data_IF_570524556176
#
_entry.id   IF_570524556176
#
_cell.length_a   1.000
_cell.length_b   1.000
_cell.length_c   1.000
_cell.angle_alpha   90.00
_cell.angle_beta   90.00
_cell.angle_gamma   90.00
#
_symmetry.space_group_name_H-M   'P 1'
#
loop_
_entity.id
_entity.type
_entity.pdbx_description
1 polymer ?
#
# COMPACT_ATOMS: atom_id res chain seq x y z
N UNK A 1 6.61 -30.22 16.92
CA UNK A 1 6.02 -29.03 16.38
C UNK A 1 6.86 -27.93 16.86
N UNK A 2 7.68 -27.55 16.47
CA UNK A 2 8.45 -26.81 17.39
C UNK A 2 7.95 -25.01 18.08
N UNK A 3 8.19 -25.10 19.02
CA UNK A 3 7.69 -23.51 19.27
C UNK A 3 8.09 -22.26 18.81
N UNK A 4 7.02 -21.65 17.89
CA UNK A 4 7.42 -20.53 17.30
C UNK A 4 8.27 -19.58 18.23
N UNK A 5 9.38 -18.89 17.96
CA UNK A 5 10.07 -17.99 18.55
C UNK A 5 8.81 -16.93 18.91
N UNK A 6 8.39 -16.16 19.71
CA UNK A 6 7.44 -15.04 19.92
C UNK A 6 8.23 -13.91 19.68
N UNK A 7 7.51 -13.36 18.72
CA UNK A 7 8.00 -11.73 18.48
C UNK A 7 7.96 -10.79 19.59
N UNK A 8 8.93 -10.09 19.60
CA UNK A 8 9.44 -8.63 20.13
C UNK A 8 9.28 -7.37 19.77
N UNK A 9 9.80 -6.70 20.43
CA UNK A 9 9.09 -5.48 20.05
C UNK A 9 9.73 -5.03 18.56
N UNK A 10 11.40 -4.70 18.41
CA UNK A 10 12.16 -5.36 17.25
C UNK A 10 11.89 -5.88 15.97
N UNK A 11 11.48 -6.79 16.16
CA UNK A 11 11.07 -7.82 15.28
C UNK A 11 9.93 -7.10 14.67
N UNK A 12 8.70 -7.27 15.20
CA UNK A 12 7.58 -6.72 14.71
C UNK A 12 7.85 -5.27 14.37
N UNK A 13 8.67 -4.56 14.50
CA UNK A 13 8.50 -3.08 14.24
C UNK A 13 9.13 -3.15 13.03
N UNK A 14 10.34 -4.03 12.84
CA UNK A 14 10.84 -4.61 11.47
C UNK A 14 10.25 -5.00 10.93
N UNK A 15 9.33 -6.24 10.74
CA UNK A 15 8.13 -6.65 9.74
C UNK A 15 7.46 -5.29 9.60
N UNK A 16 6.76 -4.49 10.41
CA UNK A 16 6.03 -3.39 9.82
C UNK A 16 6.26 -2.33 9.25
N UNK A 17 7.69 -1.75 9.42
CA UNK A 17 8.52 -0.89 8.86
C UNK A 17 8.52 -1.90 6.98
N UNK A 18 9.20 -2.96 7.23
CA UNK A 18 9.41 -3.66 5.71
C UNK A 18 7.92 -3.71 4.99
N UNK A 19 6.87 -3.89 5.74
CA UNK A 19 5.35 -3.71 4.82
C UNK A 19 4.70 -2.89 4.73
N UNK A 20 5.32 -1.53 5.33
CA UNK A 20 4.62 -0.33 5.13
C UNK A 20 5.54 0.32 4.29
N UNK A 21 7.09 0.80 4.25
CA UNK A 21 8.10 1.52 3.98
C UNK A 21 8.24 1.85 2.17
N UNK A 22 7.80 2.28 1.93
CA UNK A 22 7.69 2.70 -0.32
C UNK A 22 8.67 3.72 -0.51
N UNK A 23 9.74 3.72 -0.90
CA UNK A 23 10.49 4.58 -0.98
C UNK A 23 10.20 5.66 -2.03
N UNK A 24 9.12 4.87 -3.14
CA UNK A 24 8.95 4.93 -4.30
C UNK A 24 7.89 6.51 -4.01
N UNK A 25 7.23 6.58 -2.67
CA UNK A 25 6.75 7.59 -2.14
C UNK A 25 7.13 8.95 -1.63
N UNK A 26 8.57 8.82 -1.98
CA UNK A 26 9.51 9.72 -1.60
C UNK A 26 8.90 10.86 -3.05
N UNK A 27 8.95 10.21 -4.25
CA UNK A 27 8.66 11.18 -5.70
C UNK A 27 7.75 11.43 -5.54
N UNK A 28 6.71 10.91 -5.35
CA UNK A 28 5.30 11.47 -4.75
C UNK A 28 4.91 12.76 -3.71
N UNK A 29 5.96 12.51 -2.95
CA UNK A 29 6.27 13.72 -2.03
C UNK A 29 6.77 14.79 -2.18
N UNK A 30 7.54 14.80 -2.94
CA UNK A 30 8.75 15.75 -3.64
C UNK A 30 7.87 16.40 -4.68
N UNK A 31 7.22 16.57 -5.25
CA UNK A 31 6.20 17.06 -6.59
C UNK A 31 5.39 18.09 -5.28
N UNK A 32 5.12 18.22 -4.09
CA UNK A 32 4.51 19.29 -3.55
C UNK A 32 5.79 20.37 -3.04
N UNK A 33 6.78 19.89 -2.71
CA UNK A 33 7.70 20.38 -2.26
C UNK A 33 7.86 19.97 -0.96
N UNK A 34 9.10 21.24 -0.23
CA UNK A 34 9.13 21.34 1.42
C UNK A 34 8.22 20.76 2.17
N UNK A 35 7.06 21.11 1.73
CA UNK A 35 5.43 21.22 2.50
C UNK A 35 5.29 19.76 3.08
N UNK A 36 5.45 18.91 2.02
CA UNK A 36 5.61 17.18 1.97
C UNK A 36 6.21 17.21 3.53
N UNK A 37 7.55 17.61 4.03
CA UNK A 37 7.50 16.83 5.64
C UNK A 37 6.29 17.15 6.50
N UNK A 38 5.81 18.57 6.57
CA UNK A 38 4.69 19.02 7.41
C UNK A 38 3.34 17.53 6.78
N UNK A 39 2.95 17.10 5.90
CA UNK A 39 1.75 16.29 5.45
C UNK A 39 2.68 15.11 6.19
N UNK A 40 3.75 14.71 5.67
CA UNK A 40 4.20 13.28 6.88
C UNK A 40 4.17 13.12 8.15
N UNK A 41 3.79 14.38 8.90
CA UNK A 41 4.00 14.16 10.55
C UNK A 41 2.38 14.35 10.44
N UNK A 42 1.09 14.99 9.75
CA UNK A 42 0.18 15.10 10.49
C UNK A 42 -0.39 13.23 9.65
N UNK A 43 -0.17 13.00 8.44
CA UNK A 43 -0.64 11.61 8.31
C UNK A 43 -0.06 10.41 9.07
N UNK A 44 1.11 10.95 9.83
CA UNK A 44 1.71 9.39 10.94
C UNK A 44 0.66 10.22 11.79
N UNK A 45 -0.01 11.21 12.67
CA UNK A 45 -0.71 11.14 13.69
C UNK A 45 -1.89 11.33 13.67
N UNK A 46 -2.48 11.31 12.29
CA UNK A 46 -4.22 11.00 12.30
C UNK A 46 -4.64 10.09 11.42
N UNK A 47 -3.88 9.46 10.79
CA UNK A 47 -4.41 8.08 10.61
C UNK A 47 -3.21 7.31 10.98
N UNK A 48 -1.73 6.78 10.40
CA UNK A 48 -1.31 5.39 10.85
C UNK A 48 -1.10 5.09 12.41
N UNK A 49 -1.13 6.07 13.34
CA UNK A 49 -0.99 5.80 14.63
C UNK A 49 -2.14 5.57 15.32
N UNK A 50 -3.76 6.18 14.85
CA UNK A 50 -4.99 5.69 15.29
C UNK A 50 -5.18 3.87 14.52
N UNK A 51 -4.99 3.92 13.62
CA UNK A 51 -5.06 3.14 12.62
C UNK A 51 -4.17 1.41 13.43
N UNK A 52 -3.08 2.03 13.65
CA UNK A 52 -2.09 0.65 14.10
C UNK A 52 -2.48 0.75 15.69
N UNK A 53 -3.31 1.55 16.50
CA UNK A 53 -3.71 1.25 17.61
C UNK A 53 -4.74 0.33 17.69
N UNK A 54 -5.83 0.90 16.73
CA UNK A 54 -6.92 -0.25 16.52
C UNK A 54 -6.61 -1.48 16.09
N UNK A 55 -5.77 -1.64 15.14
CA UNK A 55 -5.25 -3.05 14.51
C UNK A 55 -5.08 -3.77 16.07
N UNK A 56 -3.87 -3.15 16.39
CA UNK A 56 -3.02 -4.02 17.36
C UNK A 56 -4.24 -4.34 18.97
N UNK A 57 -5.40 -3.38 18.91
CA UNK A 57 -6.58 -4.09 20.01
C UNK A 57 -7.13 -5.09 19.53
N UNK A 58 -7.73 -4.82 18.24
CA UNK A 58 -8.31 -6.03 17.37
C UNK A 58 -7.89 -7.05 17.43
N UNK A 59 -6.88 -7.35 17.09
CA UNK A 59 -5.75 -8.32 16.77
C UNK A 59 -5.22 -9.09 17.74
N UNK A 60 -4.96 -8.50 19.15
CA UNK A 60 -4.51 -9.05 19.75
C UNK A 60 -6.04 -9.59 20.88
N UNK A 61 -7.22 -9.15 21.13
CA UNK A 61 -8.52 -9.40 21.55
C UNK A 61 -8.67 -10.92 20.69
N UNK A 62 -8.87 -10.78 19.26
CA UNK A 62 -9.67 -11.56 18.28
C UNK A 62 -8.37 -11.99 17.49
N UNK A 63 -7.35 -12.97 17.57
CA UNK A 63 -6.24 -13.08 17.23
C UNK A 63 -6.51 -14.43 16.13
N UNK A 64 -7.67 -15.00 15.77
CA UNK A 64 -8.36 -15.90 14.68
C UNK A 64 -7.42 -15.71 13.16
N UNK A 65 -7.21 -16.21 12.50
CA UNK A 65 -6.85 -16.07 11.12
C UNK A 65 -7.85 -15.58 10.29
N UNK A 66 -7.75 -14.43 9.44
CA UNK A 66 -8.83 -13.58 8.71
C UNK A 66 -8.72 -12.39 8.92
N UNK A 67 -7.90 -11.12 9.69
CA UNK A 67 -7.69 -9.86 9.64
C UNK A 67 -9.03 -9.11 9.76
N UNK A 68 -9.42 -8.34 8.75
CA UNK A 68 -10.35 -7.11 9.18
C UNK A 68 -11.47 -8.06 8.86
N UNK A 69 -11.83 -8.92 7.88
CA UNK A 69 -13.20 -9.68 7.46
C UNK A 69 -13.53 -10.44 8.81
N UNK A 70 -12.73 -10.64 9.54
CA UNK A 70 -13.13 -11.57 10.97
C UNK A 70 -13.50 -10.80 11.98
N UNK A 71 -13.10 -9.48 12.17
CA UNK A 71 -13.82 -8.51 12.79
C UNK A 71 -14.71 -8.01 12.58
N UNK A 72 -14.93 -7.63 11.50
CA UNK A 72 -16.09 -6.65 10.67
C UNK A 72 -16.94 -7.86 10.57
N UNK A 73 -17.06 -9.64 10.14
CA UNK A 73 -17.72 -10.31 11.01
C UNK A 73 -19.06 -10.28 12.34
N UNK A 74 -17.63 -10.57 13.12
CA UNK A 74 -17.67 -10.42 14.85
C UNK A 74 -19.50 -8.97 14.98
N UNK A 75 -18.64 -7.92 14.47
CA UNK A 75 -19.52 -6.82 14.17
C UNK A 75 -21.03 -6.67 13.82
N UNK A 76 -20.71 -7.18 12.33
CA UNK A 76 -22.04 -6.50 11.81
C UNK A 76 -21.87 -7.95 10.66
N UNK A 77 -21.64 -8.82 10.98
CA UNK A 77 -22.05 -10.27 10.10
C UNK A 77 -21.36 -10.53 8.53
N UNK A 78 -22.09 -11.79 8.30
CA UNK A 78 -21.53 -12.18 7.29
C UNK A 78 -21.32 -11.05 5.56
N UNK A 79 -22.16 -10.35 5.55
CA UNK A 79 -22.87 -9.33 4.79
C UNK A 79 -21.71 -8.91 4.44
N UNK A 80 -20.95 -7.73 6.35
CA UNK A 80 -20.14 -6.68 5.59
C UNK A 80 -18.69 -7.19 5.88
N UNK A 81 -18.80 -8.59 6.27
CA UNK A 81 -17.66 -9.14 6.39
C UNK A 81 -17.07 -9.88 4.74
N UNK A 82 -18.06 -10.05 4.13
CA UNK A 82 -17.95 -10.04 2.49
C UNK A 82 -17.46 -9.03 2.12
N UNK A 83 -18.16 -7.93 2.11
CA UNK A 83 -18.12 -6.65 1.28
C UNK A 83 -16.63 -5.65 1.25
N UNK A 84 -16.18 -6.11 2.91
CA UNK A 84 -15.16 -5.69 3.43
C UNK A 84 -13.62 -6.41 2.68
N UNK A 85 -14.01 -7.94 3.17
CA UNK A 85 -13.11 -8.73 2.50
C UNK A 85 -13.12 -8.37 0.75
N UNK A 86 -13.63 -8.27 0.03
CA UNK A 86 -14.05 -7.90 -1.48
C UNK A 86 -13.41 -6.59 -1.86
N UNK A 87 -14.18 -5.22 -1.00
CA UNK A 87 -13.30 -4.10 -1.63
C UNK A 87 -11.76 -4.32 -0.91
N UNK A 88 -11.27 -4.90 -0.05
CA UNK A 88 -9.17 -5.39 0.02
C UNK A 88 -8.74 -6.21 -0.95
N UNK A 89 -9.64 -7.09 -1.69
CA UNK A 89 -9.12 -7.74 -2.94
C UNK A 89 -9.68 -7.18 -3.95
N UNK A 90 -10.67 -6.18 -4.46
CA UNK A 90 -10.63 -5.53 -5.40
C UNK A 90 -9.77 -4.04 -5.53
N UNK A 91 -8.97 -3.95 -4.42
CA UNK A 91 -8.14 -2.93 -4.29
C UNK A 91 -7.08 -3.02 -4.50
N UNK A 92 -6.56 -4.69 -4.57
CA UNK A 92 -5.20 -4.60 -5.11
C UNK A 92 -5.50 -5.03 -7.19
N UNK A 93 -6.42 -5.09 -7.57
CA UNK A 93 -6.62 -4.66 -9.23
C UNK A 93 -6.37 -3.65 -9.60
N UNK A 94 -5.90 -2.68 -8.44
CA UNK A 94 -5.57 -0.91 -9.36
C UNK A 94 -4.16 -1.24 -8.63
N UNK A 95 -3.84 -1.60 -6.91
CA UNK A 95 -2.50 -1.75 -6.81
C UNK A 95 -1.19 -2.42 -7.32
N UNK A 96 -1.85 -3.52 -8.23
CA UNK A 96 -0.99 -4.56 -8.88
C UNK A 96 -0.34 -3.43 -10.18
N UNK A 97 -1.33 -3.13 -10.98
CA UNK A 97 -0.89 -2.07 -11.98
C UNK A 97 -0.09 -1.37 -11.79
N UNK A 98 -0.25 -0.73 -10.81
CA UNK A 98 1.07 0.86 -10.11
C UNK A 98 1.88 0.35 -9.62
N UNK A 99 2.00 -1.34 -9.13
CA UNK A 99 3.75 -2.18 -8.95
C UNK A 99 4.10 -2.95 -9.84
N UNK A 100 3.21 -3.02 -11.13
CA UNK A 100 4.04 -3.42 -12.52
C UNK A 100 4.72 -2.21 -13.15
N UNK A 101 3.68 -1.23 -13.58
CA UNK A 101 4.26 -0.28 -14.05
C UNK A 101 5.46 0.27 -13.62
N UNK A 102 5.71 0.08 -11.89
CA UNK A 102 7.44 0.54 -11.84
C UNK A 102 8.48 -0.49 -11.54
N UNK A 103 7.68 -1.65 -11.79
CA UNK A 103 8.90 -2.40 -12.13
C UNK A 103 9.20 -3.26 -13.77
N UNK A 104 8.37 -2.66 -14.33
CA UNK A 104 8.80 -2.21 -15.53
C UNK A 104 9.42 -0.97 -16.16
N UNK A 105 9.35 0.33 -15.18
CA UNK A 105 10.37 1.43 -15.35
C UNK A 105 11.45 0.73 -14.68
N UNK A 106 11.76 0.29 -13.45
CA UNK A 106 12.92 -0.19 -13.07
C UNK A 106 13.86 -1.32 -13.63
N UNK A 107 13.14 -1.90 -14.99
CA UNK A 107 14.04 -2.94 -15.76
C UNK A 107 14.32 -2.24 -16.99
N UNK A 108 13.52 -1.53 -17.18
CA UNK A 108 13.85 -0.40 -18.18
C UNK A 108 15.60 0.45 -17.73
N UNK A 109 15.09 0.72 -17.26
CA UNK A 109 16.38 2.09 -16.17
C UNK A 109 17.65 0.89 -16.11
N UNK A 110 17.47 -0.50 -15.72
CA UNK A 110 18.22 -1.76 -15.14
C UNK A 110 19.26 -2.31 -16.37
N UNK A 111 18.16 -1.98 -17.23
CA UNK A 111 18.68 -2.48 -19.08
C UNK A 111 19.24 -1.54 -19.66
N UNK A 112 19.48 0.08 -19.00
CA UNK A 112 19.88 1.69 -19.93
C UNK A 112 19.33 1.34 -21.29
N UNK A 113 17.63 1.41 -21.09
CA UNK A 113 16.58 1.47 -22.09
C UNK A 113 15.71 2.55 -21.50
N UNK A 114 15.67 3.95 -20.88
CA UNK A 114 14.96 4.31 -20.27
C UNK A 114 13.48 4.76 -21.55
N UNK A 115 13.94 4.75 -23.12
CA UNK A 115 12.81 5.20 -23.76
C UNK A 115 11.63 4.02 -23.17
N UNK A 116 11.73 2.84 -22.88
CA UNK A 116 10.60 2.18 -22.23
C UNK A 116 9.75 2.51 -21.36
N UNK A 117 10.23 3.03 -20.42
CA UNK A 117 9.60 3.29 -19.19
C UNK A 117 8.65 4.96 -19.85
N UNK A 118 9.25 5.93 -20.74
CA UNK A 118 8.37 6.73 -20.83
C UNK A 118 7.36 6.48 -22.46
N UNK A 119 6.61 5.21 -22.79
CA UNK A 119 5.96 4.67 -23.84
C UNK A 119 5.11 3.69 -22.90
N UNK A 120 3.75 4.31 -22.77
CA UNK A 120 2.79 3.39 -21.81
C UNK A 120 2.55 2.13 -22.57
N UNK A 121 1.95 2.08 -24.32
CA UNK A 121 1.89 0.95 -24.66
C UNK A 121 2.77 -0.16 -24.24
N UNK A 122 4.39 0.24 -24.84
CA UNK A 122 5.24 -1.20 -24.11
C UNK A 122 5.37 -1.06 -22.62
N UNK A 123 5.56 -0.18 -21.49
CA UNK A 123 4.77 -0.53 -20.13
C UNK A 123 3.64 -1.29 -19.49
N UNK A 124 2.70 -0.91 -20.43
CA UNK A 124 1.61 -1.90 -19.88
C UNK A 124 1.59 -3.48 -20.41
N UNK A 125 2.37 -3.32 -21.93
CA UNK A 125 2.52 -5.18 -22.40
C UNK A 125 3.51 -5.84 -21.65
N UNK A 126 4.55 -5.13 -21.25
CA UNK A 126 5.69 -6.11 -20.22
C UNK A 126 5.10 -5.90 -19.16
N UNK A 127 4.72 -5.08 -18.20
CA UNK A 127 4.14 -5.31 -17.14
C UNK A 127 3.04 -6.49 -17.08
N UNK A 128 2.31 -6.55 -18.30
CA UNK A 128 1.20 -7.67 -18.04
C UNK A 128 2.10 -9.02 -18.08
N UNK A 129 2.62 -8.94 -19.32
CA UNK A 129 3.98 -10.27 -19.10
C UNK A 129 4.64 -10.92 -17.94
N UNK A 130 5.10 -9.54 -17.42
CA UNK A 130 5.81 -9.84 -15.87
C UNK A 130 4.59 -10.36 -14.87
N UNK A 131 3.41 -9.35 -14.54
CA UNK A 131 2.35 -10.06 -14.17
C UNK A 131 2.15 -11.85 -14.49
N UNK A 132 1.72 -11.91 -15.23
CA UNK A 132 1.36 -13.85 -15.46
C UNK A 132 2.54 -14.47 -15.12
N UNK A 133 4.26 -14.34 -15.16
CA UNK A 133 5.27 -14.96 -15.13
C UNK A 133 5.01 -14.83 -13.03
N UNK A 134 5.24 -13.96 -12.96
CA UNK A 134 5.00 -13.47 -11.39
C UNK A 134 3.29 -14.69 -10.28
N UNK A 135 2.68 -14.63 -11.24
CA UNK A 135 1.35 -15.32 -11.31
C UNK A 135 1.73 -16.99 -10.77
N UNK A 136 1.96 -16.92 -11.91
CA UNK A 136 2.32 -18.63 -12.31
C UNK A 136 3.29 -19.34 -11.38
N UNK A 137 4.08 -18.24 -11.04
CA UNK A 137 5.26 -18.86 -9.92
C UNK A 137 4.47 -18.72 -8.42
N UNK A 138 3.03 -17.81 -8.11
CA UNK A 138 2.83 -17.50 -7.21
C UNK A 138 1.87 -18.79 -6.89
N UNK A 139 0.79 -19.64 -8.37
CA UNK A 139 0.63 -20.81 -7.90
C UNK A 139 1.32 -21.60 -7.71
N UNK A 140 2.41 -22.02 -7.53
CA UNK A 140 3.44 -22.64 -7.14
C UNK A 140 3.54 -23.02 -5.38
N UNK A 141 2.83 -22.07 -4.61
CA UNK A 141 2.21 -22.36 -3.57
C UNK A 141 3.42 -21.40 -2.57
N UNK A 142 3.05 -21.18 -1.03
CA UNK A 142 3.81 -19.75 -0.45
C UNK A 142 5.16 -20.32 0.18
N UNK A 143 5.92 -21.25 -0.47
CA UNK A 143 7.63 -21.22 0.18
C UNK A 143 8.12 -20.59 -1.33
N UNK A 144 8.06 -20.68 -2.60
CA UNK A 144 8.08 -20.05 -3.23
C UNK A 144 7.96 -18.19 -3.58
N UNK A 145 6.88 -18.08 -3.16
CA UNK A 145 6.46 -16.53 -2.61
C UNK A 145 7.45 -16.43 -1.68
N UNK A 146 7.59 -16.92 -0.41
CA UNK A 146 8.05 -16.58 0.84
C UNK A 146 9.74 -16.36 0.39
N UNK A 147 10.44 -17.17 -0.39
CA UNK A 147 11.71 -16.87 -1.58
C UNK A 147 12.11 -15.91 -1.90
N UNK A 148 11.36 -15.60 -2.93
CA UNK A 148 11.42 -14.43 -3.28
C UNK A 148 11.23 -13.00 -2.83
N UNK A 149 10.10 -13.20 -1.79
CA UNK A 149 10.13 -11.58 -0.42
C UNK A 149 11.28 -11.66 -0.13
N UNK A 150 11.76 -12.52 0.35
CA UNK A 150 12.89 -12.46 1.53
C UNK A 150 14.41 -12.17 0.98
N UNK A 151 14.51 -12.52 -0.08
CA UNK A 151 15.80 -11.87 -1.12
C UNK A 151 15.42 -10.25 -1.82
N UNK A 152 14.04 -10.07 -2.03
CA UNK A 152 13.76 -8.87 -3.16
C UNK A 152 13.55 -8.07 -2.01
N UNK A 153 13.19 -7.65 -0.54
CA UNK A 153 12.99 -6.83 0.40
C UNK A 153 13.93 -5.90 0.89
N UNK A 154 15.07 -6.57 1.68
CA UNK A 154 15.85 -5.88 1.54
C UNK A 154 16.80 -5.00 0.63
N UNK A 155 17.01 -6.18 -0.44
CA UNK A 155 17.42 -5.03 -1.58
C UNK A 155 16.35 -3.40 -2.01
N UNK A 156 15.25 -3.58 -1.99
CA UNK A 156 14.41 -2.62 -1.90
C UNK A 156 14.28 -1.68 -1.25
N UNK A 157 14.97 -1.69 -0.28
CA UNK A 157 14.46 -0.71 0.91
C UNK A 157 16.41 -0.21 1.04
N UNK A 158 16.90 -0.84 1.62
CA UNK A 158 18.31 -0.96 1.68
C UNK A 158 19.24 0.12 0.92
N UNK A 159 19.24 -0.50 0.34
CA UNK A 159 20.04 0.34 -1.75
C UNK A 159 19.77 1.91 -2.30
N UNK A 160 18.24 2.14 -2.48
CA UNK A 160 17.52 3.20 -2.56
C UNK A 160 17.66 3.94 -1.61
N UNK A 161 17.35 3.46 -0.06
CA UNK A 161 17.84 4.40 1.10
C UNK A 161 19.39 5.27 1.33
N UNK A 162 20.38 4.01 0.98
CA UNK A 162 21.41 4.30 1.31
C UNK A 162 21.78 5.41 0.11
N UNK A 163 21.33 5.49 -1.14
CA UNK A 163 21.36 6.32 -2.39
C UNK A 163 21.05 7.65 -1.92
N UNK A 164 19.26 7.57 -1.80
CA UNK A 164 19.11 8.83 -1.63
C UNK A 164 19.73 9.18 -0.22
N UNK A 165 20.17 8.84 0.90
CA UNK A 165 20.15 9.58 2.19
C UNK A 165 21.67 9.92 1.98
N UNK A 166 22.90 8.31 1.54
CA UNK A 166 23.79 8.90 1.43
C UNK A 166 24.43 10.17 0.54
N UNK A 167 24.16 10.14 -1.06
CA UNK A 167 23.98 10.99 -1.89
C UNK A 167 23.62 12.83 -1.47
N UNK A 168 22.31 12.64 -0.75
CA UNK A 168 21.77 13.91 -0.46
C UNK A 168 22.29 14.33 0.16
N UNK A 169 22.98 13.86 1.17
CA UNK A 169 23.86 13.88 2.83
C UNK A 169 24.66 14.36 1.87
N UNK A 170 25.53 13.54 1.43
CA UNK A 170 26.79 14.45 0.69
C UNK A 170 27.08 15.71 -0.07
N UNK A 171 25.73 15.64 -0.98
CA UNK A 171 25.76 16.72 -2.01
C UNK A 171 25.77 18.04 -0.46
N UNK A 172 24.78 17.76 0.70
CA UNK A 172 24.80 19.22 1.42
C UNK A 172 26.01 19.50 1.88
N UNK A 173 26.98 18.44 2.44
CA UNK A 173 27.98 18.66 2.94
C UNK A 173 29.51 19.28 2.21
N UNK A 174 28.81 18.55 0.79
CA UNK A 174 30.04 19.24 -0.37
C UNK A 174 30.59 20.83 -0.79
N UNK A 175 28.47 21.37 0.03
CA UNK A 175 28.61 23.14 -0.37
C UNK A 175 27.98 23.19 -1.90
N UNK A 176 27.35 21.75 -2.28
CA UNK A 176 26.09 22.62 -3.48
C UNK A 176 25.15 23.47 -3.57
N UNK A 177 24.85 24.13 -3.75
CA UNK A 177 23.13 24.88 -3.92
C UNK A 177 21.82 24.05 -4.05
N UNK A 178 21.11 24.15 -3.11
CA UNK A 178 19.96 23.41 -2.80
C UNK A 178 18.87 23.40 -4.20
N UNK A 179 18.55 22.70 -4.66
CA UNK A 179 18.00 22.72 -6.02
C UNK A 179 16.27 23.32 -5.31
N UNK A 180 16.08 23.15 -4.32
CA UNK A 180 14.68 23.87 -3.65
C UNK A 180 14.91 24.59 -2.27
N UNK A 181 14.33 25.51 -1.87
CA UNK A 181 14.33 26.45 -0.70
C UNK A 181 13.58 25.94 0.01
N UNK A 182 14.31 25.67 1.18
CA UNK A 182 13.61 25.19 2.38
C UNK A 182 13.39 26.48 3.56
N UNK A 183 12.69 26.87 3.53
CA UNK A 183 12.13 28.14 4.28
C UNK A 183 10.90 27.65 5.29
N UNK A 184 10.87 28.78 6.30
CA UNK A 184 9.97 28.36 7.38
C UNK A 184 8.63 28.29 6.67
N UNK A 185 7.85 29.14 5.18
CA UNK A 185 6.65 29.34 5.01
C UNK A 185 6.85 28.70 4.13
N UNK A 186 7.90 27.58 3.35
CA UNK A 186 7.75 26.51 2.31
C UNK A 186 7.43 25.12 3.22
N UNK A 187 8.02 25.04 4.19
CA UNK A 187 8.08 23.74 4.97
C UNK A 187 7.02 23.46 5.42
N UNK A 188 6.02 24.69 6.37
CA UNK A 188 4.38 25.11 6.98
C UNK A 188 4.29 25.73 5.42
N UNK A 189 2.84 24.95 5.15
CA UNK A 189 2.06 25.77 3.56
C UNK A 189 1.34 27.19 4.76
N UNK A 190 1.54 28.66 4.41
CA UNK A 190 0.76 29.74 5.37
C UNK A 190 -0.67 29.29 4.49
N UNK A 191 -0.87 28.95 3.52
CA UNK A 191 -2.17 28.40 2.77
C UNK A 191 -2.19 26.86 2.73
N UNK A 192 -3.21 26.50 3.06
CA UNK A 192 -3.90 24.98 2.58
C UNK A 192 -4.13 24.88 1.51
N UNK A 193 -3.38 25.00 0.35
CA UNK A 193 -3.71 25.12 -0.69
C UNK A 193 -4.32 23.86 -1.35
N UNK A 194 -5.46 23.90 -1.68
CA UNK A 194 -6.52 22.46 -1.89
C UNK A 194 -5.64 21.74 -2.86
N UNK A 195 -4.76 22.01 -3.57
CA UNK A 195 -3.57 20.84 -4.39
C UNK A 195 -2.79 20.30 -3.44
N UNK A 196 -2.28 20.90 -2.35
CA UNK A 196 -1.60 20.11 -1.21
C UNK A 196 -2.28 19.13 0.21
N UNK A 197 -3.84 19.66 -0.18
CA UNK A 197 -4.21 18.53 0.55
C UNK A 197 -4.99 17.66 -0.30
N UNK A 198 -5.18 17.61 -1.47
CA UNK A 198 -5.30 16.34 -1.79
C UNK A 198 -4.10 15.44 -2.13
N UNK A 199 -2.94 15.86 -2.11
CA UNK A 199 -1.72 14.88 -1.73
C UNK A 199 -1.63 14.19 -0.14
N UNK A 200 -2.46 15.11 0.55
CA UNK A 200 -2.35 14.21 1.54
C UNK A 200 -2.87 12.87 1.75
N UNK A 201 -3.89 12.27 0.98
CA UNK A 201 -4.33 11.17 0.37
C UNK A 201 -3.50 10.45 -0.01
N UNK A 202 -2.60 10.64 -0.88
CA UNK A 202 -1.47 10.05 -1.01
C UNK A 202 -0.18 9.31 -0.38
N UNK A 203 -0.35 10.39 0.85
CA UNK A 203 0.69 10.56 1.73
C UNK A 203 0.03 9.32 2.89
N UNK A 204 -0.87 9.36 2.96
CA UNK A 204 -1.53 8.57 4.16
C UNK A 204 -2.23 7.10 2.98
N UNK A 205 -2.11 6.80 2.04
CA UNK A 205 -1.63 5.82 1.29
C UNK A 205 -0.50 4.90 1.51
N UNK A 206 0.57 6.11 1.62
CA UNK A 206 1.47 5.48 1.86
C UNK A 206 2.36 4.97 3.34
N UNK A 207 1.66 5.32 3.99
CA UNK A 207 1.10 4.39 5.91
C UNK A 207 0.47 3.08 5.92
N UNK A 208 -0.06 2.91 4.72
CA UNK A 208 -1.28 1.57 4.44
C UNK A 208 -0.51 0.19 4.48
N UNK A 209 -0.69 -0.71 5.39
CA UNK A 209 -0.04 -2.07 5.94
C UNK A 209 -0.19 -2.34 7.26
N UNK A 210 -0.26 -1.39 8.10
CA UNK A 210 -0.80 -1.67 9.64
C UNK A 210 -1.54 -2.89 9.81
N UNK A 211 -2.71 -3.19 8.72
CA UNK A 211 -3.28 -4.19 9.11
C UNK A 211 -3.07 -5.98 8.81
N UNK A 212 -1.57 -5.83 8.18
CA UNK A 212 -1.00 -6.84 7.81
C UNK A 212 -0.43 -7.19 9.21
N UNK A 213 -0.12 -6.30 10.64
CA UNK A 213 0.67 -6.79 11.83
C UNK A 213 -0.57 -7.76 12.56
N UNK A 214 -1.86 -7.12 11.98
CA UNK A 214 -3.06 -8.66 12.12
C UNK A 214 -2.72 -9.84 12.21
N UNK A 215 -2.26 -10.38 11.50
CA UNK A 215 -2.43 -11.84 10.82
C UNK A 215 -0.71 -12.48 11.73
N UNK A 216 -0.31 -11.46 11.85
CA UNK A 216 0.77 -11.79 13.51
C UNK A 216 0.46 -12.07 14.39
N UNK A 217 -0.44 -11.53 14.76
CA UNK A 217 -0.69 -11.03 16.32
C UNK A 217 -0.59 -12.00 17.47
N UNK A 218 -1.05 -13.18 17.20
CA UNK A 218 -0.74 -14.73 18.09
C UNK A 218 0.55 -15.18 17.76
N UNK A 219 1.74 -14.72 17.21
CA UNK A 219 2.87 -14.88 17.20
C UNK A 219 3.81 -13.67 18.12
N UNK A 220 2.72 -12.57 18.78
CA UNK A 220 3.52 -11.38 19.86
C UNK A 220 3.80 -11.99 21.00
N UNK A 221 4.93 -12.01 22.00
CA UNK A 221 5.52 -11.91 22.81
C UNK A 221 4.57 -10.43 24.02
N UNK A 222 4.44 -11.06 24.80
CA UNK A 222 3.53 -10.05 25.82
C UNK A 222 2.76 -8.62 25.31
N UNK A 223 1.51 -8.97 24.48
CA UNK A 223 0.79 -8.32 23.33
C UNK A 223 0.66 -6.78 23.67
N UNK A 224 0.01 -6.75 25.40
CA UNK A 224 -0.23 -5.23 25.51
C UNK A 224 0.90 -4.38 25.88
N UNK A 225 2.64 -5.04 25.73
CA UNK A 225 3.66 -3.99 25.65
C UNK A 225 4.20 -3.91 24.22
N UNK A 226 4.15 -4.84 23.28
CA UNK A 226 4.95 -5.35 22.65
C UNK A 226 4.34 -4.53 20.88
N UNK A 227 3.09 -4.50 21.05
CA UNK A 227 2.35 -3.69 19.98
C UNK A 227 2.00 -2.11 20.22
N UNK A 228 1.88 -1.38 21.52
CA UNK A 228 2.18 -0.12 21.13
C UNK A 228 3.40 1.00 21.12
N UNK A 229 4.43 -0.11 21.23
CA UNK A 229 5.81 -0.05 21.58
C UNK A 229 6.34 -0.12 20.20
N UNK A 230 6.28 -0.96 19.37
CA UNK A 230 6.34 -1.40 18.21
C UNK A 230 5.51 -0.36 17.02
N UNK A 231 4.28 0.12 17.48
CA UNK A 231 3.42 0.41 16.13
C UNK A 231 4.23 2.53 16.41
N UNK A 232 4.35 2.65 18.28
CA UNK A 232 4.89 3.91 18.30
C UNK A 232 6.60 4.32 17.05
N UNK A 233 7.10 2.64 18.05
CA UNK A 233 8.56 3.00 16.76
C UNK A 233 8.48 2.83 15.07
N UNK A 234 7.58 2.34 14.70
CA UNK A 234 7.78 2.17 14.02
C UNK A 234 7.15 3.60 12.59
N UNK A 235 6.20 4.10 13.54
CA UNK A 235 5.81 5.42 13.22
C UNK A 235 6.28 6.58 13.10
N UNK A 236 7.42 6.33 14.37
CA UNK A 236 8.67 7.50 14.39
C UNK A 236 9.96 7.08 13.38
N UNK A 237 10.10 5.72 13.04
CA UNK A 237 10.99 5.58 12.25
C UNK A 237 10.49 5.96 10.91
N UNK A 238 9.53 5.65 10.28
CA UNK A 238 8.61 5.90 8.62
C UNK A 238 8.77 7.36 8.72
N UNK A 239 8.02 8.06 9.43
CA UNK A 239 7.88 9.41 8.95
C UNK A 239 9.22 9.80 9.09
N UNK A 240 10.76 9.62 10.02
CA UNK A 240 11.51 10.33 10.02
C UNK A 240 12.30 10.32 8.61
N UNK A 241 12.05 8.72 8.34
CA UNK A 241 12.73 8.37 6.87
C UNK A 241 11.97 8.97 5.85
N UNK A 242 10.86 8.86 5.81
CA UNK A 242 10.11 9.82 4.77
C UNK A 242 10.33 11.24 4.72
N UNK A 243 10.70 11.91 5.75
CA UNK A 243 10.48 13.30 6.18
C UNK A 243 12.39 13.62 5.58
N UNK A 244 13.31 13.03 5.71
CA UNK A 244 14.75 13.03 5.33
C UNK A 244 14.95 12.37 4.31
N UNK A 245 14.42 11.81 3.84
CA UNK A 245 14.73 10.97 2.36
C UNK A 245 13.83 12.26 1.10
N UNK A 246 12.76 12.87 1.69
CA UNK A 246 12.24 13.92 0.96
C UNK A 246 13.28 15.46 1.34
N UNK A 247 13.75 15.60 2.35
CA UNK A 247 14.88 16.75 1.83
C UNK A 247 16.00 16.09 1.52
N UNK A 248 16.58 14.81 1.51
CA UNK A 248 17.82 14.56 0.68
C UNK A 248 17.28 14.82 -0.73
N UNK A 249 16.44 14.32 -1.00
CA UNK A 249 15.71 14.18 -2.62
C UNK A 249 15.80 15.70 -2.93
N UNK A 250 14.99 16.57 -2.36
CA UNK A 250 14.62 17.82 -2.84
C UNK A 250 15.87 18.53 -2.87
N UNK A 251 16.82 18.01 -1.94
CA UNK A 251 18.00 18.96 -1.74
C UNK A 251 18.57 19.14 -3.55
N UNK A 252 18.41 17.65 -4.12
CA UNK A 252 19.53 17.20 -5.24
C UNK A 252 18.54 17.27 -6.53
N UNK A 253 17.46 17.34 -6.25
CA UNK A 253 16.39 17.51 -7.82
C UNK A 253 15.18 17.95 -7.20
N UNK A 254 14.53 18.92 -7.81
CA UNK A 254 13.15 19.20 -8.50
C UNK A 254 12.69 18.55 -9.42
N UNK A 255 11.45 18.08 -9.26
CA UNK A 255 10.70 16.96 -10.44
C UNK A 255 9.03 17.57 -10.24
N UNK A 256 8.83 17.70 -11.84
CA UNK A 256 7.28 18.34 -11.77
C UNK A 256 6.36 16.17 -11.74
N UNK A 257 4.74 16.78 -11.84
CA UNK A 257 4.32 15.61 -11.70
C UNK A 257 4.49 14.64 -13.25
N UNK A 258 4.54 14.73 -13.94
CA UNK A 258 4.76 14.67 -15.33
C UNK A 258 5.99 13.05 -15.23
N UNK A 259 7.56 13.91 -14.17
CA UNK A 259 8.46 12.98 -13.94
C UNK A 259 8.47 12.08 -12.68
N UNK A 260 7.06 12.16 -12.05
CA UNK A 260 7.07 11.39 -10.81
C UNK A 260 7.18 10.01 -11.21
N UNK A 261 7.19 8.84 -11.71
CA UNK A 261 6.92 7.79 -12.26
C UNK A 261 8.90 7.53 -12.50
N UNK A 262 9.33 8.82 -13.04
CA UNK A 262 10.70 8.34 -13.57
C UNK A 262 11.95 9.04 -12.11
N UNK A 263 11.51 9.69 -11.25
CA UNK A 263 11.91 10.62 -10.83
C UNK A 263 13.40 9.85 -9.54
N UNK A 264 12.82 8.64 -9.12
CA UNK A 264 14.05 8.20 -8.23
C UNK A 264 15.62 8.37 -9.51
N UNK A 265 14.98 7.75 -10.77
CA UNK A 265 16.17 7.48 -11.92
C UNK A 265 16.89 8.59 -11.93
N UNK A 266 15.97 9.50 -12.41
CA UNK A 266 16.34 10.90 -12.72
C UNK A 266 17.38 11.53 -11.45
N UNK A 267 16.79 11.31 -10.35
CA UNK A 267 18.05 11.84 -8.89
C UNK A 267 19.36 10.63 -9.12
N UNK A 268 19.25 9.08 -9.58
CA UNK A 268 20.62 8.51 -9.70
C UNK A 268 21.49 9.15 -10.93
N UNK A 269 20.93 9.35 -11.39
CA UNK A 269 21.51 10.08 -13.12
C UNK A 269 21.85 11.23 -12.61
N UNK A 270 21.64 12.00 -11.94
CA UNK A 270 22.00 13.74 -11.54
C UNK A 270 23.21 13.60 -10.80
N UNK A 271 23.04 12.42 -9.71
CA UNK A 271 24.02 12.03 -8.90
C UNK A 271 25.14 11.13 -9.28
N UNK A 272 25.34 10.42 -10.75
CA UNK A 272 25.90 9.94 -11.43
C UNK A 272 26.43 10.54 -12.05
N UNK A 273 26.24 11.79 -12.45
CA UNK A 273 26.80 13.09 -13.63
C UNK A 273 27.57 14.37 -12.40
N UNK A 274 27.16 13.96 -11.25
CA UNK A 274 27.41 15.67 -10.83
C UNK A 274 28.74 15.06 -10.35
N UNK A 275 28.84 13.62 -9.74
CA UNK A 275 30.00 13.08 -9.27
C UNK A 275 31.20 12.83 -10.11
N UNK A 276 30.73 12.60 -11.53
CA UNK A 276 31.55 11.95 -12.74
C UNK A 276 31.66 10.51 -12.13
N UNK A 277 30.66 9.20 -12.20
CA UNK A 277 30.57 8.14 -11.46
C UNK A 277 30.92 7.39 -12.75
N UNK A 278 32.11 6.23 -12.51
CA UNK A 278 32.35 5.70 -13.92
C UNK A 278 31.09 4.41 -14.16
N UNK A 279 29.72 4.35 -13.26
CA UNK A 279 28.75 3.51 -13.40
C UNK A 279 27.18 4.04 -13.01
N UNK A 280 26.53 3.74 -13.41
CA UNK A 280 25.42 3.97 -13.70
C UNK A 280 24.42 3.93 -12.42
N UNK A 281 24.30 4.68 -11.29
CA UNK A 281 23.31 4.46 -9.98
C UNK A 281 21.90 4.08 -10.48
N UNK A 282 21.13 4.62 -11.68
CA UNK A 282 19.73 4.45 -11.70
C UNK A 282 19.99 2.82 -12.46
N UNK A 283 21.04 2.38 -13.13
CA UNK A 283 20.66 0.79 -13.43
C UNK A 283 21.00 0.25 -12.26
N UNK A 284 21.97 0.28 -11.39
CA UNK A 284 21.99 -0.60 -10.02
C UNK A 284 20.80 -0.41 -9.45
N UNK A 285 20.06 0.88 -9.10
CA UNK A 285 18.48 1.32 -8.70
C UNK A 285 17.40 0.02 -9.25
N UNK A 286 17.75 -0.07 -10.31
CA UNK A 286 16.68 -0.85 -11.45
C UNK A 286 16.56 -1.89 -11.55
N UNK A 287 18.01 -2.41 -11.15
CA UNK A 287 17.91 -3.57 -10.67
C UNK A 287 17.67 -4.56 -9.41
N UNK A 288 17.90 -3.26 -8.23
CA UNK A 288 17.30 -3.60 -6.82
C UNK A 288 15.91 -3.99 -6.72
N UNK A 289 15.53 -2.36 -7.49
CA UNK A 289 13.94 -2.40 -7.60
C UNK A 289 13.16 -3.81 -7.84
N UNK A 290 13.54 -3.97 -9.27
CA UNK A 290 12.87 -5.22 -9.88
C UNK A 290 12.88 -6.84 -8.95
N UNK A 291 14.44 -6.59 -8.39
CA UNK A 291 14.20 -7.97 -7.51
C UNK A 291 13.29 -7.09 -6.13
N UNK A 292 12.96 -6.43 -5.37
CA UNK A 292 12.05 -6.41 -4.70
C UNK A 292 10.79 -6.76 -5.09
N UNK A 293 10.51 -5.68 -6.16
CA UNK A 293 8.72 -5.67 -6.43
C UNK A 293 8.42 -7.14 -7.12
N UNK A 294 9.08 -8.14 -7.94
CA UNK A 294 9.20 -9.42 -7.78
C UNK A 294 8.72 -10.07 -6.67
N UNK A 295 9.76 -9.79 -5.95
CA UNK A 295 9.43 -10.20 -4.30
C UNK A 295 8.09 -10.25 -3.76
N UNK A 296 7.90 -8.95 -3.58
CA UNK A 296 6.61 -8.67 -2.88
C UNK A 296 5.41 -8.32 -3.54
N UNK A 297 5.11 -8.74 -5.00
CA UNK A 297 4.18 -8.50 -5.65
C UNK A 297 3.83 -10.33 -5.55
N UNK A 298 4.52 -11.49 -5.63
CA UNK A 298 4.26 -12.79 -5.59
C UNK A 298 3.51 -12.78 -3.83
N UNK A 299 3.95 -12.40 -2.59
CA UNK A 299 3.25 -12.39 -1.60
C UNK A 299 1.94 -11.58 -1.50
N UNK A 300 1.86 -10.44 -2.19
CA UNK A 300 0.37 -9.49 -2.16
C UNK A 300 -0.53 -9.90 -3.14
N UNK A 301 -0.10 -11.12 -4.06
CA UNK A 301 -1.05 -11.52 -5.10
C UNK A 301 -2.12 -12.45 -4.37
N UNK A 302 -0.98 -13.24 -3.49
CA UNK A 302 -1.33 -14.66 -2.67
C UNK A 302 -2.20 -14.12 -1.72
N UNK A 303 -2.37 -13.20 -0.51
CA UNK A 303 -2.68 -12.77 0.49
C UNK A 303 -4.51 -12.48 0.50
N UNK A 304 -4.96 -11.32 -0.38
CA UNK A 304 -5.65 -10.97 -0.46
C UNK A 304 -7.03 -12.10 -1.13
N UNK A 305 -6.53 -12.93 -2.13
CA UNK A 305 -6.49 -13.91 -2.87
C UNK A 305 -7.31 -14.64 -1.85
N UNK A 306 -6.64 -15.62 -1.16
CA UNK A 306 -6.28 -16.01 0.35
C UNK A 306 -8.06 -15.67 1.36
N UNK A 307 -7.77 -14.35 1.50
CA UNK A 307 -8.51 -13.72 2.37
C UNK A 307 -9.92 -14.18 1.86
N UNK A 308 -10.41 -13.44 0.44
CA UNK A 308 -11.20 -13.54 -0.04
C UNK A 308 -12.13 -14.87 0.00
N UNK A 309 -11.30 -15.59 -0.54
CA UNK A 309 -11.47 -17.03 -0.53
C UNK A 309 -11.89 -17.55 0.66
N UNK A 310 -11.55 -17.17 1.81
CA UNK A 310 -12.01 -17.94 3.22
C UNK A 310 -13.27 -16.89 3.73
N UNK A 311 -13.20 -16.06 3.66
CA UNK A 311 -14.52 -14.86 3.84
C UNK A 311 -15.55 -14.77 2.69
N UNK A 312 -15.22 -15.76 1.44
CA UNK A 312 -16.66 -15.85 0.90
C UNK A 312 -16.81 -17.25 0.43
N UNK A 313 -16.59 -18.06 1.14
CA UNK A 313 -16.95 -19.74 1.17
C UNK A 313 -18.32 -20.12 0.87
N UNK A 314 -19.39 -19.39 1.44
CA UNK A 314 -20.59 -19.48 1.55
C UNK A 314 -21.30 -18.43 0.23
N UNK A 315 -20.90 -17.76 -0.34
CA UNK A 315 -21.44 -16.99 -1.34
C UNK A 315 -20.71 -17.15 -2.79
N UNK A 316 -19.50 -17.18 -2.93
CA UNK A 316 -18.91 -17.56 -4.06
C UNK A 316 -19.19 -19.27 -4.31
N UNK A 317 -19.31 -19.12 -5.68
CA UNK A 317 -19.20 -20.74 -6.48
C UNK A 317 -18.05 -21.80 -6.08
N UNK A 318 -18.24 -23.09 -5.84
CA UNK A 318 -17.44 -24.13 -5.21
C UNK A 318 -16.49 -23.88 -6.71
N UNK A 319 -16.99 -23.19 -8.13
CA UNK A 319 -15.84 -23.40 -8.83
C UNK A 319 -14.47 -22.35 -9.13
N UNK A 320 -15.03 -21.37 -8.41
CA UNK A 320 -14.14 -19.87 -7.82
C UNK A 320 -13.00 -20.01 -6.79
N UNK A 321 -13.50 -21.00 -5.61
CA UNK A 321 -12.96 -21.36 -5.09
C UNK A 321 -12.00 -22.73 -4.58
N UNK A 322 -12.09 -23.07 -5.92
CA UNK A 322 -11.25 -24.54 -6.34
C UNK A 322 -9.95 -24.11 -6.00
N UNK A 323 -9.16 -24.97 -5.36
CA UNK A 323 -7.85 -25.03 -4.71
C UNK A 323 -6.91 -25.72 -5.75
N UNK A 324 -5.88 -25.38 -6.22
CA UNK A 324 -4.29 -26.11 -6.77
C UNK A 324 -3.80 -27.12 -5.89
N UNK A 325 -3.32 -28.08 -6.73
CA UNK A 325 -2.41 -29.06 -5.73
C UNK A 325 -1.70 -28.55 -4.75
N UNK A 326 -1.64 -27.44 -4.99
CA UNK A 326 -0.26 -26.58 -3.98
C UNK A 326 -1.48 -26.21 -3.19
N UNK A 327 -2.71 -25.77 -2.99
CA UNK A 327 -3.78 -25.51 -1.55
C UNK A 327 -3.95 -24.18 -2.32
N UNK A 328 -3.56 -23.68 -3.81
CA UNK A 328 -4.07 -21.83 -3.92
C UNK A 328 -4.90 -22.04 -4.36
N UNK A 329 -6.44 -20.90 -4.38
CA UNK A 329 -7.59 -20.62 -4.80
C UNK A 329 -7.22 -20.18 -6.81
N UNK A 330 -6.68 -20.98 -7.43
CA UNK A 330 -6.24 -21.03 -8.71
C UNK A 330 -7.26 -19.97 -9.31
N UNK A 331 -8.34 -20.55 -9.21
CA UNK A 331 -9.23 -19.57 -10.23
C UNK A 331 -9.64 -18.27 -9.75
N UNK A 332 -9.58 -17.95 -8.79
CA UNK A 332 -9.58 -16.29 -7.91
C UNK A 332 -8.24 -15.95 -8.61
N UNK A 333 -7.34 -15.79 -8.48
CA UNK A 333 -5.69 -15.80 -8.75
C UNK A 333 -5.75 -15.67 -10.39
N UNK A 334 -6.05 -16.44 -10.83
CA UNK A 334 -6.33 -16.19 -12.56
C UNK A 334 -7.38 -15.13 -12.99
N UNK A 335 -8.49 -15.21 -12.67
CA UNK A 335 -9.09 -13.53 -12.80
C UNK A 335 -8.89 -13.02 -12.36
N UNK A 336 -8.26 -12.88 -11.13
CA UNK A 336 -7.69 -11.13 -10.34
C UNK A 336 -6.28 -10.82 -12.17
N UNK A 337 -5.73 -11.95 -12.53
CA UNK A 337 -4.69 -11.91 -13.38
C UNK A 337 -5.16 -11.47 -15.10
N UNK A 338 -6.16 -11.88 -15.16
CA UNK A 338 -6.82 -11.08 -16.33
C UNK A 338 -7.53 -10.04 -16.08
N UNK A 339 -8.17 -9.60 -15.33
CA UNK A 339 -8.75 -8.30 -14.40
C UNK A 339 -7.81 -7.27 -14.69
N UNK A 340 -6.26 -7.26 -14.16
CA UNK A 340 -4.89 -6.43 -13.93
C UNK A 340 -4.66 -6.25 -14.77
N UNK A 341 -4.68 -7.03 -15.79
CA UNK A 341 -3.98 -7.50 -17.16
C UNK A 341 -5.10 -6.27 -17.87
N UNK A 342 -6.03 -6.39 -18.07
CA UNK A 342 -7.14 -5.50 -18.53
C UNK A 342 -7.36 -3.98 -18.74
N UNK A 343 -6.99 -4.11 -16.99
CA UNK A 343 -6.52 -2.31 -16.60
C UNK A 343 -5.01 -2.12 -16.73
N UNK A 344 -4.00 -2.60 -16.91
CA UNK A 344 -2.95 -2.68 -17.56
C UNK A 344 -3.12 -1.82 -19.04
N UNK A 345 -3.62 -2.74 -19.83
CA UNK A 345 -3.87 -2.38 -21.10
C UNK A 345 -4.39 -1.28 -21.16
N UNK A 346 -6.00 -0.92 -20.15
CA UNK A 346 -6.61 -0.09 -20.27
C UNK A 346 -5.22 1.70 -19.96
N UNK A 347 -4.41 1.45 -18.91
CA UNK A 347 -3.68 2.48 -18.80
C UNK A 347 -2.83 2.88 -19.77
N UNK A 348 -2.75 1.94 -20.74
CA UNK A 348 -1.46 2.10 -21.88
C UNK A 348 -2.69 3.78 -22.91
N UNK A 349 -3.91 3.80 -22.77
CA UNK A 349 -4.50 5.10 -23.63
C UNK A 349 -4.50 6.34 -22.71
N UNK A 350 -3.46 6.58 -21.45
CA UNK A 350 -3.53 7.56 -20.72
C UNK A 350 -2.12 8.54 -21.25
N UNK A 351 -2.27 9.92 -21.12
CA UNK A 351 -1.31 10.69 -21.82
C UNK A 351 0.50 10.16 -21.49
N UNK A 352 0.55 9.66 -20.27
CA UNK A 352 1.95 9.49 -20.14
C UNK A 352 2.19 8.67 -18.90
N UNK A 353 2.64 7.81 -18.80
CA UNK A 353 3.32 6.43 -17.69
C UNK A 353 3.14 7.09 -16.66
N UNK A 354 3.62 8.10 -15.99
CA UNK A 354 3.13 9.51 -14.66
C UNK A 354 2.53 9.07 -14.97
N UNK A 355 1.27 9.90 -16.08
CA UNK A 355 -0.34 9.78 -15.57
C UNK A 355 -0.92 8.20 -15.38
N UNK A 356 -0.99 7.90 -15.99
CA UNK A 356 -1.35 6.30 -16.11
C UNK A 356 -0.71 5.45 -13.90
N UNK A 357 0.23 6.03 -13.30
CA UNK A 357 1.03 5.20 -12.06
C UNK A 357 -0.14 6.31 -11.16
N UNK A 358 0.05 7.32 -11.67
CA UNK A 358 -0.71 8.50 -10.44
C UNK A 358 -2.27 8.26 -10.56
N UNK A 359 -2.91 7.65 -11.47
CA UNK A 359 -4.45 7.64 -11.82
C UNK A 359 -4.61 5.88 -11.09
N UNK A 360 -4.09 5.33 -11.16
CA UNK A 360 -3.52 3.78 -10.87
C UNK A 360 -3.90 3.84 -8.74
N UNK A 361 -2.87 4.89 -8.85
CA UNK A 361 -2.65 5.36 -7.03
C UNK A 361 -3.96 5.70 -6.58
N UNK A 362 -4.26 6.88 -7.21
CA UNK A 362 -5.64 7.48 -6.55
C UNK A 362 -6.94 6.46 -7.01
N UNK A 363 -7.15 5.44 -7.46
CA UNK A 363 -7.97 4.08 -7.62
C UNK A 363 -7.83 3.28 -6.66
N UNK A 364 -6.19 2.82 -6.54
CA UNK A 364 -5.91 2.15 -5.29
C UNK A 364 -6.37 2.73 -3.53
N UNK A 365 -5.93 4.18 -3.54
CA UNK A 365 -6.21 4.59 -2.31
C UNK A 365 -8.16 4.81 -2.13
N UNK A 366 -8.30 5.07 -3.10
CA UNK A 366 -10.04 5.04 -2.73
C UNK A 366 -10.55 3.68 -2.54
N UNK A 367 -9.95 2.66 -3.14
CA UNK A 367 -10.36 1.23 -2.76
C UNK A 367 -9.90 0.62 -1.32
N UNK A 368 -8.64 1.33 -1.22
CA UNK A 368 -7.92 0.17 0.18
C UNK A 368 -8.75 1.22 1.64
N UNK A 369 -9.35 2.34 1.06
CA UNK A 369 -9.63 3.19 2.19
C UNK A 369 -11.22 3.02 2.65
N UNK A 370 -11.69 1.82 1.67
CA UNK A 370 -13.16 1.86 2.16
C UNK A 370 -13.06 0.43 2.72
N UNK A 371 -12.36 -0.49 3.20
CA UNK A 371 -12.21 -1.70 4.23
C UNK A 371 -11.92 -0.84 5.40
N UNK A 372 -11.17 0.32 5.82
CA UNK A 372 -10.77 0.55 6.66
C UNK A 372 -12.07 1.14 7.07
N UNK A 373 -13.09 2.00 6.60
CA UNK A 373 -14.44 2.23 7.11
C UNK A 373 -14.85 1.38 7.92
N UNK A 374 -15.09 0.23 7.62
CA UNK A 374 -15.99 -1.26 7.93
C UNK A 374 -14.58 -1.64 9.12
N UNK A 375 -13.35 -1.65 8.91
CA UNK A 375 -12.40 -1.91 9.91
C UNK A 375 -12.76 -1.31 11.59
N UNK A 376 -12.77 0.22 11.02
CA UNK A 376 -12.70 1.40 12.40
C UNK A 376 -14.22 1.33 12.97
N UNK A 377 -15.29 0.90 11.99
CA UNK A 377 -16.87 0.95 12.31
C UNK A 377 -17.12 -0.16 13.04
N UNK A 378 -16.19 -0.94 13.02
CA UNK A 378 -16.39 -2.58 13.78
C UNK A 378 -15.26 -2.64 14.96
N UNK A 379 -14.16 -1.88 14.92
CA UNK A 379 -13.53 -1.80 16.53
C UNK A 379 -14.56 -0.84 17.42
N UNK A 380 -15.19 0.03 17.15
CA UNK A 380 -15.89 1.42 17.55
C UNK A 380 -17.11 0.43 18.22
N UNK A 381 -18.43 -0.22 17.42
CA UNK A 381 -19.28 -1.23 17.79
C UNK A 381 -18.84 -2.17 18.95
N UNK A 382 -17.64 -2.79 18.59
CA UNK A 382 -17.25 -4.22 19.29
C UNK A 382 -16.65 -3.78 20.71
N UNK A 383 -16.41 -2.26 20.63
CA UNK A 383 -14.93 -1.71 22.05
C UNK A 383 -16.94 -1.28 22.64
N UNK A 384 -17.97 -1.03 22.52
CA UNK A 384 -19.27 -0.49 23.13
C UNK A 384 -19.89 -1.50 23.55
N UNK A 385 -20.19 -2.74 22.49
CA UNK A 385 -21.10 -3.89 23.14
C UNK A 385 -20.27 -5.01 23.59
N UNK A 386 -18.92 -5.30 23.38
CA UNK A 386 -18.59 -6.74 24.24
C UNK A 386 -17.56 -5.75 25.83
N UNK A 387 -18.00 -5.25 26.39
CA UNK A 387 -16.88 -4.82 27.60
C UNK A 387 -16.77 -5.57 28.64
N UNK A 388 -17.03 -6.94 28.07
CA UNK A 388 -16.31 -7.95 29.19
C UNK A 388 -15.73 -8.84 28.92
N UNK A 389 -15.28 -8.96 27.42
CA UNK A 389 -14.11 -9.65 26.76
C UNK A 389 -12.68 -9.21 27.01
N UNK A 390 -11.93 -10.10 27.38
CA UNK A 390 -10.14 -10.17 27.57
C UNK A 390 -9.50 -9.17 26.73
N UNK A 391 -9.00 -7.91 26.74
CA UNK A 391 -7.94 -7.40 25.54
C UNK A 391 -6.74 -7.57 26.13
N UNK A 392 -5.72 -8.59 25.43
CA UNK A 392 -4.39 -8.25 25.69
C UNK A 392 -3.53 -6.85 25.62
N UNK A 393 -4.25 -6.41 24.47
CA UNK A 393 -3.81 -5.22 24.24
C UNK A 393 -4.79 -3.87 23.86
N UNK A 394 -4.92 -2.88 25.21
CA UNK A 394 -6.27 -2.36 25.60
C UNK A 394 -5.80 -0.51 25.79
N UNK A 395 -6.88 0.36 24.63
CA UNK A 395 -6.66 1.43 24.51
C UNK A 395 -7.04 1.95 26.12
N UNK A 396 -6.32 2.67 27.12
CA UNK A 396 -6.56 3.07 28.56
C UNK A 396 -7.80 2.91 28.78
N UNK A 397 -8.91 3.96 28.27
CA UNK A 397 -10.31 4.16 28.42
C UNK A 397 -11.27 4.06 27.19
N UNK A 398 -12.63 3.84 27.17
CA UNK A 398 -13.19 4.01 26.05
C UNK A 398 -13.38 5.24 25.56
N UNK A 399 -13.28 6.58 26.51
CA UNK A 399 -13.39 7.35 25.50
C UNK A 399 -12.15 7.79 25.00
N UNK A 400 -10.85 7.25 25.43
CA UNK A 400 -9.84 7.44 24.42
C UNK A 400 -9.76 6.98 23.39
N UNK A 401 -9.83 5.84 23.55
CA UNK A 401 -10.21 4.37 22.50
C UNK A 401 -11.51 5.01 21.13
N UNK A 402 -12.44 5.27 21.32
CA UNK A 402 -13.03 6.40 20.73
C UNK A 402 -12.85 7.69 20.23
N UNK A 403 -12.31 8.30 20.56
CA UNK A 403 -11.43 9.15 20.06
C UNK A 403 -10.71 9.04 18.91
N UNK A 404 -9.58 7.96 19.24
CA UNK A 404 -8.73 7.56 18.55
C UNK A 404 -9.33 7.30 16.99
N UNK A 405 -10.29 6.49 17.68
CA UNK A 405 -10.99 5.61 16.17
C UNK A 405 -11.59 6.67 15.38
N UNK A 406 -12.65 7.81 16.07
CA UNK A 406 -12.83 8.71 15.43
C UNK A 406 -11.77 10.07 14.53
N UNK A 407 -11.11 10.10 15.21
CA UNK A 407 -9.60 10.96 14.34
C UNK A 407 -9.38 9.62 13.24
N UNK A 408 -9.04 8.59 13.42
CA UNK A 408 -8.42 7.60 12.10
C UNK A 408 -10.06 7.33 10.95
N UNK A 409 -11.22 7.41 11.80
CA UNK A 409 -12.16 7.71 10.72
C UNK A 409 -12.52 8.67 9.86
N UNK A 410 -12.18 9.91 10.51
CA UNK A 410 -12.18 11.73 9.76
C UNK A 410 -10.59 11.21 8.70
N UNK A 411 -9.87 10.81 9.58
CA UNK A 411 -8.96 10.57 8.30
C UNK A 411 -8.86 10.21 7.18
N UNK A 412 -9.55 8.84 7.61
CA UNK A 412 -9.73 7.88 6.21
C UNK A 412 -10.88 8.50 4.68
N UNK A 413 -12.30 8.95 5.92
CA UNK A 413 -13.35 9.09 5.38
C UNK A 413 -13.32 10.87 4.41
N UNK A 414 -12.24 11.68 5.03
CA UNK A 414 -11.14 12.38 4.62
C UNK A 414 -10.36 12.54 3.49
N UNK A 415 -9.81 11.25 3.33
CA UNK A 415 -8.99 10.79 2.33
C UNK A 415 -9.63 10.30 0.93
N UNK A 416 -10.89 9.37 1.56
CA UNK A 416 -11.77 9.09 0.54
C UNK A 416 -12.25 10.26 -0.50
N UNK A 417 -13.12 11.70 0.60
CA UNK A 417 -13.86 12.64 0.31
C UNK A 417 -12.90 13.17 -0.86
N UNK A 418 -11.48 13.82 -0.35
CA UNK A 418 -10.34 14.32 -1.48
C UNK A 418 -9.75 13.50 -2.42
N UNK A 419 -9.17 12.26 -2.67
CA UNK A 419 -9.20 11.50 -3.27
C UNK A 419 -10.59 11.58 -4.52
N UNK A 420 -11.66 12.34 -3.79
CA UNK A 420 -13.12 12.11 -5.21
C UNK A 420 -13.27 13.57 -5.78
N UNK A 421 -12.09 13.89 -5.24
CA UNK A 421 -11.88 15.97 -5.98
C UNK A 421 -11.04 15.29 -7.11
N UNK A 422 -10.92 16.41 -8.25
CA UNK A 422 -10.69 16.17 -9.36
C UNK A 422 -9.21 17.21 -9.64
N UNK A 423 -7.81 17.17 -9.37
CA UNK A 423 -6.91 17.88 -9.54
C UNK A 423 -7.41 18.91 -10.99
N UNK A 424 -6.50 20.44 -10.87
CA UNK A 424 -7.52 21.09 -12.26
C UNK A 424 -6.59 20.72 -13.45
N UNK A 425 -5.92 19.97 -13.48
CA UNK A 425 -4.71 19.40 -14.73
C UNK A 425 -5.33 17.96 -14.89
N UNK A 426 -5.81 17.45 -14.37
CA UNK A 426 -7.10 15.99 -14.48
C UNK A 426 -7.89 15.82 -15.61
N UNK A 427 -7.64 14.82 -16.45
CA UNK A 427 -8.51 14.94 -17.69
C UNK A 427 -9.63 13.97 -17.35
N UNK A 428 -10.61 13.93 -17.89
CA UNK A 428 -12.20 13.29 -17.75
C UNK A 428 -11.37 11.64 -17.77
N UNK A 429 -10.61 11.26 -18.65
CA UNK A 429 -10.61 10.18 -18.95
C UNK A 429 -9.53 9.67 -18.04
N UNK A 430 -8.71 10.63 -17.13
CA UNK A 430 -8.23 9.98 -15.60
C UNK A 430 -8.99 10.04 -14.68
N UNK A 431 -10.02 10.72 -14.71
CA UNK A 431 -10.88 11.11 -13.33
C UNK A 431 -11.94 9.78 -13.12
N UNK A 432 -12.61 9.34 -14.65
CA UNK A 432 -13.88 8.72 -14.72
C UNK A 432 -13.43 7.56 -14.03
N UNK A 433 -12.07 6.34 -14.47
CA UNK A 433 -11.75 5.31 -13.92
C UNK A 433 -11.79 5.24 -12.19
N UNK A 434 -11.11 6.72 -11.79
CA UNK A 434 -10.65 6.49 -10.29
C UNK A 434 -12.11 6.55 -9.12
N UNK A 435 -13.29 7.11 -10.10
CA UNK A 435 -15.09 7.33 -9.39
C UNK A 435 -15.46 5.98 -9.66
N UNK A 436 -15.66 5.83 -11.12
CA UNK A 436 -16.34 4.39 -11.90
C UNK A 436 -15.94 3.16 -10.91
N UNK A 437 -14.50 2.76 -10.95
CA UNK A 437 -13.80 1.55 -10.18
C UNK A 437 -14.21 1.20 -9.53
N UNK A 438 -14.13 1.86 -7.92
CA UNK A 438 -14.36 1.21 -6.83
C UNK A 438 -15.95 1.32 -7.07
N UNK A 439 -17.17 1.52 -7.39
CA UNK A 439 -18.34 1.91 -7.70
C UNK A 439 -19.10 0.15 -8.09
N UNK A 440 -18.07 0.43 -9.37
CA UNK A 440 -18.54 -0.93 -10.50
C UNK A 440 -18.29 -1.80 -9.48
N UNK A 441 -16.83 -2.40 -8.79
CA UNK A 441 -16.74 -3.22 -8.51
C UNK A 441 -17.10 -3.42 -7.21
N UNK A 442 -17.39 -2.59 -6.51
CA UNK A 442 -18.97 -2.42 -5.42
C UNK A 442 -20.02 -3.56 -5.58
N UNK A 443 -20.56 -2.82 -6.75
CA UNK A 443 -22.00 -3.48 -7.46
C UNK A 443 -21.76 -4.61 -7.93
N UNK A 444 -20.57 -4.58 -8.38
CA UNK A 444 -20.46 -6.97 -8.94
C UNK A 444 -20.27 -7.23 -7.52
N UNK A 445 -19.63 -6.69 -6.22
CA UNK A 445 -19.57 -7.68 -5.38
C UNK A 445 -20.95 -7.52 -4.46
N UNK A 446 -21.73 -6.54 -4.55
CA UNK A 446 -23.20 -6.64 -3.84
C UNK A 446 -23.72 -7.81 -4.83
N UNK A 447 -24.18 -7.52 -5.95
CA UNK A 447 -24.96 -9.08 -6.86
C UNK A 447 -24.12 -10.27 -6.68
N UNK A 448 -22.56 -10.20 -6.20
CA UNK A 448 -22.29 -11.93 -5.91
C UNK A 448 -23.26 -12.19 -4.73
N UNK A 449 -22.54 -11.60 -4.06
CA UNK A 449 -23.05 -12.01 -2.63
C UNK A 449 -25.10 -11.97 -2.62
N UNK A 450 -26.17 -11.30 -3.09
CA UNK A 450 -27.31 -11.67 -3.45
C UNK A 450 -27.61 -13.12 -4.27
N UNK A 451 -26.54 -13.30 -5.04
CA UNK A 451 -26.45 -14.42 -6.14
C UNK A 451 -26.85 -15.47 -5.60
N UNK A 452 -25.30 -15.07 -4.28
CA UNK A 452 -24.73 -16.47 -3.59
C UNK A 452 -25.74 -16.67 -2.14
N UNK A 453 -26.94 -16.03 -1.91
CA UNK A 453 -27.78 -15.95 -0.97
C UNK A 453 -28.63 -16.51 -1.49
N UNK A 454 -28.92 -16.40 -2.26
CA UNK A 454 -30.57 -17.30 -3.28
C UNK A 454 -30.17 -18.24 -3.42
N UNK A 455 -28.69 -19.18 -3.68
CA UNK A 455 -28.45 -20.18 -4.44
C UNK A 455 -28.72 -21.14 -3.23
N UNK A 456 -28.68 -20.31 -1.49
CA UNK A 456 -28.51 -21.31 -0.74
C UNK A 456 -29.84 -21.39 -0.06
N UNK A 457 -30.15 -20.24 -0.12
CA UNK A 457 -31.94 -20.69 0.01
C UNK A 457 -32.68 -21.39 -0.67
N UNK A 458 -32.68 -21.47 -1.93
CA UNK A 458 -32.89 -22.44 -2.97
C UNK A 458 -32.71 -24.04 -2.43
N UNK A 459 -31.32 -24.42 -2.07
CA UNK A 459 -30.80 -25.62 -1.56
C UNK A 459 -31.11 -25.74 0.01
N UNK A 460 -31.70 -25.53 0.60
CA UNK A 460 -32.46 -25.39 1.54
C UNK A 460 -33.94 -25.85 1.99
N UNK A 461 -34.62 -25.07 0.67
CA UNK A 461 -36.06 -26.03 0.57
C UNK A 461 -36.07 -27.38 -0.59
#
# INVERSE_FOLDING_TARGET
MGQSKKLGVLALSFLSINSILGLRNIAFASTIGPSAMFYWIIAAIIYFIPLGLIVAELSTTYPNQGGMGVWVRKAFGEKASFLCSWFFWIANFTYYPSLLLTTTIAIAYGINQPGIANNPMKTAIISSIIFWIVTLLTLKGTKMSGRLASIGAPLGVLVPAILIFGFGIYSMLSGETSATNFTSETIMPNNLSFGAIMFLSTLMFGFSGAEMLGTIAGNVKNPQKTFPRAILITSIIIATVYILATIAFQFVITISSDQTATALYLFADKITNQFGLSFSLSQILGICFVLAFVGSLSFLILNPSVMIAESAKEVLSKNLLKKNKDGMPATLVKGQAIAVTLILLLSAFVPSVSSALNMLILMSTLAFFIPYVFLISAYIKLRMTEKNIERPFKIKNNKIAITVALVGMLSVVGTILLTLIPAPSTTLLEYLPIVLGPVLFGCIGFILYRNGNLAKNKNKN
#
